data_IF_911496623815
#
_entry.id   IF_911496623815
#
_cell.length_a   1.000
_cell.length_b   1.000
_cell.length_c   1.000
_cell.angle_alpha   90.00
_cell.angle_beta   90.00
_cell.angle_gamma   90.00
#
_symmetry.space_group_name_H-M   'P 1'
#
loop_
_entity.id
_entity.type
_entity.pdbx_description
1 polymer ?
#
# COMPACT_ATOMS: atom_id res chain seq x y z
N UNK A 1 20.13 7.09 -6.32
CA UNK A 1 18.96 6.58 -7.24
C UNK A 1 17.92 6.76 -6.58
N UNK A 2 16.58 7.57 -6.75
CA UNK A 2 15.36 7.08 -6.27
C UNK A 2 14.87 6.04 -6.03
N UNK A 3 14.33 5.18 -4.70
CA UNK A 3 13.71 3.75 -5.10
C UNK A 3 11.93 4.23 -5.85
N UNK A 4 11.74 3.85 -6.87
CA UNK A 4 10.33 3.55 -7.17
C UNK A 4 9.45 2.87 -6.63
N UNK A 5 7.83 3.81 -6.64
CA UNK A 5 6.97 3.00 -5.54
C UNK A 5 5.83 2.75 -6.23
N UNK A 6 5.22 1.43 -5.99
CA UNK A 6 3.86 1.35 -6.73
C UNK A 6 3.35 0.82 -5.24
N UNK A 7 2.19 1.12 -5.33
CA UNK A 7 0.97 0.88 -4.49
C UNK A 7 -0.20 0.29 -4.99
N UNK A 8 -0.43 -0.74 -4.92
CA UNK A 8 -1.16 -2.14 -5.30
C UNK A 8 -2.58 -1.88 -4.51
N UNK A 9 -3.60 -1.55 -4.73
CA UNK A 9 -5.08 -1.93 -3.97
C UNK A 9 -6.26 -2.14 -4.55
N UNK A 10 -7.52 -1.64 -4.29
CA UNK A 10 -8.68 -1.52 -4.96
C UNK A 10 -8.76 -0.18 -5.32
N UNK A 11 -10.14 0.29 -6.38
CA UNK A 11 -10.56 1.28 -6.66
C UNK A 11 -11.22 2.64 -5.37
N UNK A 12 -11.15 1.78 -4.45
CA UNK A 12 -11.71 2.24 -3.56
C UNK A 12 -10.77 3.11 -2.35
N UNK A 13 -11.05 3.95 -1.20
CA UNK A 13 -9.98 4.10 -0.50
C UNK A 13 -9.15 2.81 -0.06
N UNK A 14 -10.37 2.92 1.08
CA UNK A 14 -10.00 1.63 2.05
C UNK A 14 -8.87 1.74 3.08
N UNK A 15 -8.21 0.44 3.21
CA UNK A 15 -7.01 0.63 3.71
C UNK A 15 -5.61 1.01 3.07
N UNK A 16 -5.75 1.42 1.66
CA UNK A 16 -4.69 2.17 1.08
C UNK A 16 -4.64 3.77 1.18
N UNK A 17 -5.53 4.27 2.01
CA UNK A 17 -6.04 5.59 1.57
C UNK A 17 -4.53 6.42 2.58
N UNK A 18 -4.22 5.88 3.56
CA UNK A 18 -3.50 6.46 4.84
C UNK A 18 -1.79 6.55 3.76
N UNK A 19 -1.29 5.68 3.15
CA UNK A 19 -0.51 5.48 2.36
C UNK A 19 -0.35 6.45 0.77
N UNK A 20 -1.88 6.82 0.41
CA UNK A 20 -1.67 7.53 -0.61
C UNK A 20 -1.29 8.83 -0.17
N UNK A 21 -1.87 9.22 0.98
CA UNK A 21 -1.62 10.83 1.50
C UNK A 21 -0.47 11.12 2.11
N UNK A 22 0.26 9.57 2.62
CA UNK A 22 1.62 9.70 3.27
C UNK A 22 3.20 10.27 2.15
N UNK A 23 2.26 9.62 0.54
CA UNK A 23 3.18 9.77 -0.56
C UNK A 23 3.06 11.14 -0.90
N UNK A 24 1.32 11.75 -0.89
CA UNK A 24 1.03 13.07 -1.22
C UNK A 24 1.83 14.23 -0.54
N UNK A 25 2.08 13.97 0.85
CA UNK A 25 2.41 15.20 1.87
C UNK A 25 3.69 14.96 1.78
N UNK A 26 4.70 13.82 1.82
CA UNK A 26 6.05 13.41 1.51
C UNK A 26 6.40 14.52 -0.11
N UNK A 27 5.43 14.73 -0.81
CA UNK A 27 6.04 15.31 -2.53
C UNK A 27 6.31 13.81 -3.50
N UNK A 28 6.65 12.55 -2.66
CA UNK A 28 7.14 11.27 -3.16
C UNK A 28 5.87 10.89 -4.56
N UNK A 29 6.81 10.33 -5.37
CA UNK A 29 5.92 10.35 -6.85
C UNK A 29 5.95 8.79 -6.76
N UNK A 30 4.57 7.97 -6.79
CA UNK A 30 4.52 6.91 -6.72
C UNK A 30 3.39 6.07 -8.13
N UNK A 31 3.42 5.16 -8.20
CA UNK A 31 2.53 4.23 -8.62
C UNK A 31 1.21 4.01 -8.01
N UNK A 32 0.03 4.44 -8.39
CA UNK A 32 -1.28 4.13 -8.01
C UNK A 32 -1.91 2.91 -8.41
N UNK A 33 -1.75 1.55 -8.45
CA UNK A 33 -2.69 0.47 -9.44
C UNK A 33 -3.92 0.40 -8.88
N UNK A 34 -4.60 0.26 -9.29
CA UNK A 34 -5.56 0.19 -8.57
C UNK A 34 -6.65 -0.86 -9.33
N UNK A 35 -7.35 -1.93 -8.63
CA UNK A 35 -7.93 -2.70 -9.10
C UNK A 35 -9.07 -2.69 -9.48
N UNK A 36 -10.25 -2.75 -10.20
CA UNK A 36 -11.60 -2.64 -10.62
C UNK A 36 -11.94 -3.66 -9.48
N UNK A 37 -13.40 -2.93 -8.74
CA UNK A 37 -14.32 -3.46 -8.26
C UNK A 37 -15.49 -4.36 -8.73
N UNK A 38 -16.14 -5.30 -9.07
CA UNK A 38 -17.04 -5.97 -9.52
C UNK A 38 -18.14 -6.40 -8.76
N UNK A 39 -18.93 -6.46 -9.03
CA UNK A 39 -20.41 -7.19 -8.29
C UNK A 39 -21.27 -8.09 -9.36
N UNK A 40 -20.72 -9.42 -8.82
CA UNK A 40 -21.60 -10.20 -9.69
C UNK A 40 -22.52 -11.35 -8.41
N UNK A 41 -23.55 -11.38 -8.79
CA UNK A 41 -24.56 -12.23 -8.07
C UNK A 41 -24.67 -11.25 -6.35
N UNK A 42 -24.57 -10.51 -6.40
CA UNK A 42 -24.52 -9.94 -5.21
C UNK A 42 -23.28 -10.05 -4.63
N UNK A 43 -22.44 -10.61 -4.78
CA UNK A 43 -20.93 -10.59 -4.42
C UNK A 43 -19.73 -9.53 -4.89
N UNK A 44 -19.42 -8.58 -4.33
CA UNK A 44 -18.43 -8.00 -4.63
C UNK A 44 -16.69 -8.61 -4.58
N UNK A 45 -16.20 -8.78 -5.42
CA UNK A 45 -14.94 -8.70 -5.77
C UNK A 45 -14.23 -7.83 -6.34
N UNK A 46 -12.73 -8.00 -6.51
CA UNK A 46 -11.49 -7.58 -7.02
C UNK A 46 -11.25 -8.30 -8.25
N UNK A 47 -11.58 -7.36 -9.50
CA UNK A 47 -10.67 -7.91 -10.74
C UNK A 47 -9.90 -8.33 -11.54
N UNK A 48 -9.32 -9.70 -11.48
CA UNK A 48 -7.43 -9.95 -11.77
C UNK A 48 -7.02 -10.09 -10.75
N UNK A 49 -7.33 -10.11 -9.20
CA UNK A 49 -7.23 -9.75 -8.50
C UNK A 49 -6.45 -11.27 -7.96
N UNK A 50 -7.33 -12.16 -7.58
CA UNK A 50 -7.10 -14.00 -7.92
C UNK A 50 -6.09 -14.35 -8.44
N UNK A 51 -5.86 -14.22 -9.72
CA UNK A 51 -4.90 -14.97 -10.68
C UNK A 51 -3.60 -14.20 -10.42
N UNK A 52 -3.26 -12.81 -9.26
CA UNK A 52 -2.19 -12.55 -9.22
C UNK A 52 -1.58 -12.37 -7.61
N UNK A 53 -2.70 -12.71 -6.69
CA UNK A 53 -2.60 -12.65 -5.41
C UNK A 53 -1.28 -13.72 -4.85
N UNK A 54 -1.14 -15.12 -5.35
CA UNK A 54 0.11 -15.82 -5.39
C UNK A 54 1.35 -15.47 -4.68
N UNK A 55 1.65 -14.15 -6.05
CA UNK A 55 2.61 -13.52 -5.71
C UNK A 55 3.35 -13.04 -4.78
N UNK A 56 2.37 -12.99 -3.50
CA UNK A 56 2.65 -12.12 -2.25
C UNK A 56 1.92 -12.93 -1.47
N UNK A 57 3.14 -13.21 -0.25
CA UNK A 57 2.90 -14.40 0.94
C UNK A 57 1.75 -14.43 1.85
N UNK A 58 1.04 -13.18 1.54
CA UNK A 58 -0.10 -12.88 2.67
C UNK A 58 -1.94 -13.03 1.28
N UNK A 59 -1.79 -12.88 0.00
CA UNK A 59 -2.40 -13.07 -0.96
C UNK A 59 -3.45 -11.99 -0.46
N UNK A 60 -3.33 -10.79 -0.12
CA UNK A 60 -3.79 -9.61 0.27
C UNK A 60 -3.81 -8.21 0.02
N UNK A 61 -4.04 -7.64 -0.22
CA UNK A 61 -4.28 -5.95 -0.76
C UNK A 61 -4.39 -4.77 0.59
N UNK A 62 -3.85 -4.37 0.79
CA UNK A 62 -2.90 -3.19 -0.12
C UNK A 62 -1.55 -4.10 -0.05
N UNK A 63 -0.86 -3.91 -0.99
CA UNK A 63 0.71 -4.43 -1.23
C UNK A 63 1.58 -2.95 -1.56
N UNK A 64 2.57 -2.83 -1.22
CA UNK A 64 3.51 -1.76 -1.31
C UNK A 64 4.79 -2.34 -2.32
N UNK A 65 5.03 -2.44 -3.74
CA UNK A 65 6.30 -2.89 -4.61
C UNK A 65 7.02 -1.24 -4.16
N UNK A 66 8.29 -1.71 -4.51
CA UNK A 66 9.47 -1.00 -4.21
C UNK A 66 10.34 -1.46 -5.25
N UNK A 67 11.38 -0.78 -5.68
CA UNK A 67 12.03 -0.82 -7.37
C UNK A 67 11.91 -1.93 -8.07
N UNK A 68 10.71 -1.26 -8.78
CA UNK A 68 10.25 -2.44 -9.45
C UNK A 68 9.75 -4.31 -9.20
N UNK A 69 9.31 -3.90 -7.62
CA UNK A 69 8.95 -5.10 -6.61
C UNK A 69 9.82 -6.07 -6.11
N UNK A 70 11.27 -5.60 -6.35
CA UNK A 70 12.56 -6.29 -5.83
C UNK A 70 11.78 -6.80 -3.97
N UNK A 71 11.21 -5.36 -3.79
CA UNK A 71 10.93 -5.76 -2.25
C UNK A 71 9.43 -5.42 -2.22
N UNK A 72 8.26 -5.96 -1.44
CA UNK A 72 6.98 -6.15 -1.48
C UNK A 72 6.54 -6.20 0.24
N UNK A 73 5.96 -5.05 0.29
CA UNK A 73 5.13 -4.89 1.94
C UNK A 73 3.80 -5.19 1.68
N UNK A 74 3.49 -6.13 2.15
CA UNK A 74 1.73 -6.78 2.59
C UNK A 74 1.19 -5.93 3.90
N UNK A 75 0.28 -5.81 4.37
CA UNK A 75 -0.66 -5.74 5.46
C UNK A 75 -0.63 -3.92 5.45
N UNK A 76 -1.21 -3.36 5.74
CA UNK A 76 -1.45 -1.77 5.63
C UNK A 76 -1.26 -1.21 6.55
N UNK A 77 -1.02 -1.53 7.77
CA UNK A 77 -0.35 -0.57 8.90
C UNK A 77 1.19 -0.85 8.97
N UNK A 78 1.82 -2.21 8.51
CA UNK A 78 3.41 -2.32 7.82
C UNK A 78 3.87 -1.36 7.03
N UNK A 79 3.05 -1.04 5.81
CA UNK A 79 3.06 -0.09 4.91
C UNK A 79 3.34 1.50 5.57
N UNK A 80 2.09 1.79 6.00
CA UNK A 80 2.13 3.01 6.73
C UNK A 80 2.94 3.48 7.75
N UNK A 81 3.58 2.34 8.50
CA UNK A 81 4.59 2.66 9.68
C UNK A 81 6.12 2.59 8.54
N UNK A 82 6.24 1.94 7.57
CA UNK A 82 7.84 1.88 6.54
C UNK A 82 7.56 3.50 5.77
N UNK A 83 6.09 3.76 5.31
CA UNK A 83 6.37 4.94 5.02
C UNK A 83 6.25 6.48 5.45
N UNK A 84 5.62 6.28 6.74
CA UNK A 84 6.09 7.45 7.84
C UNK A 84 7.48 7.56 8.36
N UNK A 85 8.24 6.19 8.62
CA UNK A 85 9.34 6.20 8.82
C UNK A 85 10.48 6.79 8.00
N UNK A 86 9.89 6.32 6.43
CA UNK A 86 10.57 6.83 5.48
C UNK A 86 10.53 8.44 5.55
N UNK A 87 9.71 8.88 5.15
CA UNK A 87 9.21 10.32 4.96
C UNK A 87 9.29 11.36 6.35
N UNK A 88 10.20 10.88 7.53
CA UNK A 88 10.29 11.23 8.78
C UNK A 88 9.00 11.69 9.08
N UNK A 89 7.51 11.44 9.38
CA UNK A 89 6.56 10.99 9.73
C UNK A 89 6.37 10.28 11.12
N UNK A 90 6.98 9.52 11.59
CA UNK A 90 6.66 8.13 12.50
C UNK A 90 7.38 8.92 13.82
N UNK A 91 7.22 10.11 14.15
CA UNK A 91 7.87 10.41 15.75
C UNK A 91 9.30 9.87 15.40
N UNK A 92 10.10 10.86 16.34
CA UNK A 92 11.06 10.32 16.72
C UNK A 92 12.32 9.41 17.63
N UNK A 93 11.33 9.11 18.60
CA UNK A 93 11.28 7.88 19.72
C UNK A 93 10.39 6.70 19.32
N UNK A 94 10.55 5.56 19.94
CA UNK A 94 9.52 4.52 20.46
C UNK A 94 8.46 4.69 20.56
N UNK A 95 8.46 5.75 21.92
CA UNK A 95 7.34 6.04 22.46
C UNK A 95 5.91 6.75 21.45
N UNK A 96 6.82 7.71 21.07
CA UNK A 96 6.19 8.78 19.53
C UNK A 96 5.69 7.78 18.55
N UNK A 97 6.54 6.94 18.09
CA UNK A 97 6.62 5.98 17.09
C UNK A 97 5.23 4.98 17.58
N UNK A 98 4.63 4.63 18.97
CA UNK A 98 3.59 3.64 19.15
C UNK A 98 2.22 4.71 19.31
N UNK A 99 2.54 5.97 19.30
CA UNK A 99 1.35 6.86 19.50
C UNK A 99 0.73 6.90 18.43
N UNK A 100 1.23 7.09 17.29
CA UNK A 100 1.05 7.55 15.53
C UNK A 100 0.61 5.99 15.33
#
# INVERSE_FOLDING_TARGET
MSSSYKLIYSVNRGFAETSRMLFKVAGQEFEDYRYPITTNDGKMGIVDWDTHRSKYIYEKLPVLEIDGGKHSISQSKAIERFLARRFNMLGSNDIEAAII
#
